data_IF_945056632211
#
_entry.id   IF_945056632211
#
_cell.length_a   1.000
_cell.length_b   1.000
_cell.length_c   1.000
_cell.angle_alpha   90.00
_cell.angle_beta   90.00
_cell.angle_gamma   90.00
#
_symmetry.space_group_name_H-M   'P 1'
#
loop_
_entity.id
_entity.type
_entity.pdbx_description
1 polymer ?
#
# COMPACT_ATOMS: atom_id res chain seq x y z
N UNK A 1 10.45 -1.18 9.98
CA UNK A 1 11.07 -0.08 9.50
C UNK A 1 10.27 0.59 8.74
N UNK A 2 9.81 0.73 7.58
CA UNK A 2 8.81 1.99 7.21
C UNK A 2 8.23 2.89 8.39
N UNK A 3 7.15 2.45 8.57
CA UNK A 3 6.17 3.13 9.95
C UNK A 3 7.07 3.70 10.34
N UNK A 4 8.68 3.61 11.11
CA UNK A 4 9.67 3.88 12.13
C UNK A 4 9.93 5.16 11.41
N UNK A 5 10.41 4.68 10.34
CA UNK A 5 11.69 5.74 9.59
C UNK A 5 10.46 7.12 8.99
N UNK A 6 9.37 6.69 8.59
CA UNK A 6 8.16 7.95 8.45
C UNK A 6 8.06 8.75 9.17
N UNK A 7 7.55 8.14 10.68
CA UNK A 7 7.40 8.53 12.07
C UNK A 7 8.86 9.78 12.46
N UNK A 8 10.09 9.39 12.21
CA UNK A 8 11.34 10.02 12.76
C UNK A 8 11.12 10.96 11.11
N UNK A 9 10.39 11.17 10.37
CA UNK A 9 10.83 11.91 9.28
C UNK A 9 11.86 11.56 7.96
N UNK A 10 12.71 10.56 8.62
CA UNK A 10 13.90 10.01 7.52
C UNK A 10 13.61 9.94 6.06
N UNK A 11 12.19 9.52 6.27
CA UNK A 11 12.01 9.21 4.26
C UNK A 11 10.21 9.55 4.26
N UNK A 12 9.66 9.98 3.25
CA UNK A 12 8.40 9.92 2.66
C UNK A 12 7.90 10.91 3.48
N UNK A 13 8.32 12.44 4.06
CA UNK A 13 7.90 13.88 4.79
C UNK A 13 6.65 13.99 4.13
N UNK A 14 5.64 14.02 5.14
CA UNK A 14 4.45 14.66 4.51
C UNK A 14 3.31 13.73 3.77
N UNK A 15 3.57 12.42 3.36
CA UNK A 15 3.16 11.09 2.94
C UNK A 15 2.03 10.67 4.29
N UNK A 16 1.16 10.21 3.96
CA UNK A 16 0.51 9.35 4.54
C UNK A 16 0.23 8.14 4.16
N UNK A 17 0.28 7.14 5.55
CA UNK A 17 -0.51 5.52 5.40
C UNK A 17 -1.23 5.69 5.99
N UNK A 18 -2.29 4.64 5.37
CA UNK A 18 -3.78 4.23 6.04
C UNK A 18 -3.33 3.25 7.17
N UNK A 19 -4.04 2.85 8.53
CA UNK A 19 -3.50 2.25 9.54
C UNK A 19 -3.39 0.96 8.63
N UNK A 20 -2.87 -0.17 9.04
CA UNK A 20 -2.81 -1.34 8.36
C UNK A 20 -3.07 -2.42 9.56
N UNK A 21 -4.72 -2.71 9.12
CA UNK A 21 -5.42 -3.69 9.82
C UNK A 21 -5.14 -5.44 9.34
N UNK A 22 -4.45 -5.61 8.57
CA UNK A 22 -4.30 -6.94 7.88
C UNK A 22 -3.27 -7.68 8.29
N UNK A 23 -2.89 -9.10 7.99
CA UNK A 23 -1.48 -9.68 8.54
C UNK A 23 -0.44 -9.28 7.43
N UNK A 24 0.53 -9.80 8.04
CA UNK A 24 1.87 -9.66 6.65
C UNK A 24 1.69 -10.02 5.25
N UNK A 25 1.95 -9.43 4.51
CA UNK A 25 1.91 -9.79 3.00
C UNK A 25 3.22 -10.67 2.25
N UNK A 26 4.05 -11.07 3.36
CA UNK A 26 5.11 -11.50 2.64
C UNK A 26 5.78 -12.00 4.17
N UNK A 27 6.53 -13.27 3.83
CA UNK A 27 6.51 -14.44 3.10
C UNK A 27 6.20 -15.66 3.36
N UNK A 28 5.18 -15.97 1.95
CA UNK A 28 4.52 -17.21 2.29
C UNK A 28 4.76 -18.41 1.45
N UNK A 29 4.17 -19.87 1.87
CA UNK A 29 4.16 -21.32 1.17
C UNK A 29 3.65 -20.69 -0.18
N UNK A 30 3.95 -21.44 -1.06
CA UNK A 30 2.95 -21.65 -2.22
C UNK A 30 2.11 -21.89 -2.52
N UNK A 31 0.79 -21.83 -2.68
CA UNK A 31 -0.26 -22.24 -2.62
C UNK A 31 -0.48 -22.33 -1.05
N UNK A 32 -0.17 -21.65 -0.42
CA UNK A 32 -0.79 -21.99 1.49
C UNK A 32 -0.83 -20.62 1.75
N UNK A 33 -1.55 -20.87 3.10
CA UNK A 33 -1.83 -19.74 3.77
C UNK A 33 -0.52 -19.46 4.88
N UNK A 34 0.21 -20.91 4.95
CA UNK A 34 1.67 -20.76 5.96
C UNK A 34 2.92 -19.66 5.63
N UNK A 35 3.32 -18.94 6.48
CA UNK A 35 4.15 -18.65 6.30
C UNK A 35 4.94 -19.30 6.04
N UNK A 36 6.46 -18.46 5.22
CA UNK A 36 7.39 -19.73 4.85
C UNK A 36 8.05 -20.00 6.06
N UNK A 37 8.34 -21.24 6.50
CA UNK A 37 9.54 -21.73 7.44
C UNK A 37 8.66 -22.10 9.05
N UNK A 38 6.92 -22.09 8.91
CA UNK A 38 5.93 -22.73 9.99
C UNK A 38 6.47 -23.95 10.24
N UNK A 39 6.29 -24.77 9.05
CA UNK A 39 6.18 -26.37 9.15
C UNK A 39 7.78 -26.93 9.09
N UNK A 40 9.03 -26.35 9.49
CA UNK A 40 10.25 -27.16 9.36
C UNK A 40 11.11 -27.00 10.75
N UNK A 41 11.46 -28.55 11.01
CA UNK A 41 12.85 -28.11 12.03
C UNK A 41 14.21 -27.89 11.79
N UNK A 42 14.00 -27.06 10.79
CA UNK A 42 15.24 -26.54 9.94
C UNK A 42 15.39 -25.34 10.39
N UNK A 43 15.73 -25.36 12.01
CA UNK A 43 16.07 -23.72 12.74
C UNK A 43 17.69 -23.05 11.94
N UNK A 44 18.23 -23.74 10.72
CA UNK A 44 19.31 -23.33 9.99
C UNK A 44 19.47 -22.90 9.48
N UNK A 45 18.94 -21.56 8.54
CA UNK A 45 18.48 -21.17 7.51
C UNK A 45 17.95 -19.74 7.66
N UNK A 46 18.28 -18.87 7.52
CA UNK A 46 17.90 -17.08 7.78
C UNK A 46 16.60 -17.32 6.73
N UNK A 47 15.81 -17.81 7.81
CA UNK A 47 13.97 -17.71 7.43
C UNK A 47 13.65 -15.74 7.93
N UNK A 48 13.46 -15.49 6.42
CA UNK A 48 12.84 -14.07 6.37
C UNK A 48 11.29 -13.65 7.59
N UNK A 49 11.84 -13.27 8.22
CA UNK A 49 10.49 -12.90 9.49
C UNK A 49 9.30 -12.72 8.46
N UNK A 50 7.88 -12.63 8.73
CA UNK A 50 6.61 -12.22 7.86
C UNK A 50 7.03 -10.33 8.32
N UNK A 51 6.60 -9.77 7.10
CA UNK A 51 6.90 -8.16 6.80
C UNK A 51 5.67 -8.10 5.77
N UNK A 52 5.43 -6.62 6.41
CA UNK A 52 4.95 -5.65 5.12
C UNK A 52 5.42 -5.44 4.07
N UNK A 53 5.94 -6.07 3.39
CA UNK A 53 6.93 -5.08 1.55
C UNK A 53 5.95 -4.39 1.28
N UNK A 54 4.80 -4.60 0.80
CA UNK A 54 3.87 -4.27 -0.15
C UNK A 54 3.10 -3.31 0.16
N UNK A 55 3.39 -1.76 0.26
CA UNK A 55 2.27 -0.58 0.57
C UNK A 55 2.30 0.32 -0.10
N UNK A 56 1.13 0.73 0.34
CA UNK A 56 0.37 2.07 -0.35
C UNK A 56 0.23 3.40 0.28
N UNK A 57 1.26 4.37 0.01
CA UNK A 57 1.28 5.43 0.54
C UNK A 57 1.05 6.82 0.00
N UNK A 58 0.22 7.69 0.42
CA UNK A 58 -0.32 8.61 -0.45
C UNK A 58 0.16 9.82 0.40
N UNK A 59 0.10 11.31 -0.86
CA UNK A 59 0.87 12.36 -0.54
C UNK A 59 -0.21 13.95 -1.29
N UNK A 60 -0.24 14.43 -0.27
CA UNK A 60 -1.16 15.78 -0.98
C UNK A 60 -2.24 16.15 -0.78
N UNK A 61 -2.77 16.62 -1.16
CA UNK A 61 -4.86 17.22 -0.58
C UNK A 61 -5.92 16.90 -1.68
N UNK A 62 -6.94 16.62 -0.90
CA UNK A 62 -8.16 15.72 -2.26
C UNK A 62 -8.37 14.80 -2.07
N UNK A 63 -7.09 13.48 -1.75
CA UNK A 63 -6.85 12.36 -1.75
C UNK A 63 -7.59 11.83 -0.21
N UNK A 64 -8.66 10.86 -0.25
CA UNK A 64 -9.20 9.95 0.85
C UNK A 64 -9.00 9.21 1.03
N UNK A 65 -8.59 8.21 1.26
CA UNK A 65 -8.42 6.15 1.34
C UNK A 65 -9.35 5.62 2.04
N UNK A 66 -10.29 5.51 1.54
CA UNK A 66 -11.42 4.76 1.67
C UNK A 66 -11.27 2.97 2.30
N UNK A 67 -10.13 2.39 1.27
CA UNK A 67 -10.11 0.65 1.51
C UNK A 67 -8.49 0.71 1.63
N UNK A 68 -8.10 -0.21 2.84
CA UNK A 68 -6.94 -0.57 2.65
C UNK A 68 -6.43 -2.05 2.97
N UNK A 69 -6.63 -3.18 2.17
CA UNK A 69 -6.70 -4.16 2.59
C UNK A 69 -5.80 -5.40 1.54
N UNK A 70 -5.64 -6.53 2.02
CA UNK A 70 -4.99 -7.56 1.14
C UNK A 70 -5.83 -8.40 0.71
N UNK A 71 -5.69 -9.38 -0.38
CA UNK A 71 -6.07 -10.19 -0.99
C UNK A 71 -5.70 -11.67 -0.79
N UNK A 72 -6.38 -12.53 -0.26
CA UNK A 72 -6.12 -13.67 -0.16
C UNK A 72 -6.24 -14.61 -0.92
N UNK A 73 -5.18 -14.64 -2.33
CA UNK A 73 -4.89 -15.33 -3.10
C UNK A 73 -3.16 -15.88 -2.89
N UNK A 74 -2.91 -17.36 -3.32
CA UNK A 74 -1.84 -17.98 -2.52
C UNK A 74 -0.96 -18.33 -3.77
N UNK A 75 -1.09 -17.83 -4.69
CA UNK A 75 -0.38 -17.84 -6.36
C UNK A 75 1.02 -17.06 -6.25
N UNK A 76 1.30 -16.71 -5.53
CA UNK A 76 2.53 -15.64 -4.95
C UNK A 76 2.79 -16.16 -3.66
N UNK A 77 4.39 -15.96 -3.46
CA UNK A 77 5.21 -16.03 -1.68
C UNK A 77 4.63 -14.35 -1.29
N UNK A 78 4.08 -13.71 -1.95
CA UNK A 78 2.99 -12.08 -1.42
C UNK A 78 2.01 -12.46 -1.90
N UNK A 79 1.22 -11.52 -0.68
CA UNK A 79 -0.71 -11.22 -0.49
C UNK A 79 -0.54 -9.91 -1.16
N UNK A 80 -1.74 -9.56 -2.70
CA UNK A 80 -1.52 -8.57 -2.90
C UNK A 80 -2.12 -7.38 -2.04
N UNK A 81 -1.51 -6.45 -2.52
CA UNK A 81 -2.30 -5.21 -1.35
C UNK A 81 -3.03 -4.38 -2.08
N UNK A 82 -4.44 -3.75 -1.91
CA UNK A 82 -5.50 -2.80 -2.35
C UNK A 82 -5.83 -1.78 -1.66
N UNK A 83 -5.82 -0.39 -2.29
CA UNK A 83 -5.94 0.76 -1.56
C UNK A 83 -7.05 1.33 -2.51
N UNK A 84 -7.86 1.62 -1.82
CA UNK A 84 -9.10 2.15 -2.77
C UNK A 84 -8.84 4.04 -2.27
N UNK A 85 -9.70 4.91 -3.05
CA UNK A 85 -9.29 6.51 -2.58
C UNK A 85 -10.84 7.01 -3.36
N UNK A 86 -11.39 7.76 -2.44
CA UNK A 86 -11.50 9.17 -3.33
C UNK A 86 -10.91 9.91 -3.46
N UNK A 87 -11.12 10.67 -4.79
CA UNK A 87 -10.30 11.65 -5.32
C UNK A 87 -11.45 13.26 -5.45
N UNK A 88 -11.00 14.31 -4.65
CA UNK A 88 -11.53 15.65 -4.93
C UNK A 88 -10.79 16.21 -6.23
N UNK A 89 -11.48 16.73 -7.38
CA UNK A 89 -10.33 16.99 -8.50
C UNK A 89 -11.29 18.90 -8.91
N UNK A 90 -9.97 19.19 -8.96
CA UNK A 90 -10.93 20.65 -9.53
C UNK A 90 -10.59 20.41 -11.24
N UNK A 91 -12.28 20.59 -11.53
CA UNK A 91 -11.66 21.03 -13.36
C UNK A 91 -11.98 22.24 -13.69
N UNK A 92 -11.11 22.55 -14.24
CA UNK A 92 -10.66 24.12 -15.16
C UNK A 92 -11.19 24.23 -16.45
N UNK A 93 -12.46 24.79 -16.45
CA UNK A 93 -13.22 24.84 -17.82
C UNK A 93 -12.61 26.03 -18.64
N UNK A 94 -11.83 26.19 -19.83
CA UNK A 94 -11.29 27.24 -20.64
C UNK A 94 -12.58 27.89 -20.95
N UNK A 95 -12.19 28.92 -20.76
CA UNK A 95 -13.05 30.60 -20.95
C UNK A 95 -13.71 30.57 -22.59
N UNK A 96 -14.03 29.87 -23.25
CA UNK A 96 -14.41 30.29 -25.00
C UNK A 96 -14.52 31.58 -25.10
N UNK A 97 -14.17 32.16 -25.65
CA UNK A 97 -13.47 33.58 -25.70
C UNK A 97 -15.11 33.74 -26.87
N UNK A 98 -16.18 34.01 -26.22
CA UNK A 98 -17.51 34.82 -27.03
C UNK A 98 -16.84 36.04 -27.89
N UNK A 99 -16.11 36.13 -28.80
CA UNK A 99 -16.06 37.23 -29.27
C UNK A 99 -17.38 37.73 -30.13
N UNK A 100 -17.83 38.13 -29.41
CA UNK A 100 -19.16 39.03 -30.41
C UNK A 100 -18.80 40.50 -30.91
N UNK A 101 -18.45 40.30 -32.39
CA UNK A 101 -18.48 41.22 -33.63
C UNK A 101 -19.85 41.83 -33.60
N UNK A 102 -19.84 42.96 -33.06
CA UNK A 102 -20.39 43.75 -33.40
C UNK A 102 -19.99 45.01 -33.82
#
# INVERSE_FOLDING_TARGET
QLKAEMKRGHVFEGWQEKEIDFAPTYKYNKNSDDYYGSNQIIKTKLTRAPAWCDRIISFGVGLKQISYDRVETTLSDHRPVRGIFTAHIKVLRSKEKRTSLI
#
